data_IF_734564145618
#
_entry.id   IF_734564145618
#
_cell.length_a   1.000
_cell.length_b   1.000
_cell.length_c   1.000
_cell.angle_alpha   90.00
_cell.angle_beta   90.00
_cell.angle_gamma   90.00
#
_symmetry.space_group_name_H-M   'P 1'
#
loop_
_entity.id
_entity.type
_entity.pdbx_description
1 polymer ?
#
# COMPACT_ATOMS: atom_id res chain seq x y z
N UNK A 1 -25.81 -24.12 -60.27
CA UNK A 1 -25.76 -23.19 -59.43
C UNK A 1 -25.52 -24.10 -57.74
N UNK A 2 -25.97 -25.27 -57.42
CA UNK A 2 -26.07 -26.05 -56.55
C UNK A 2 -24.46 -26.27 -56.36
N UNK A 3 -23.62 -27.19 -57.11
CA UNK A 3 -22.47 -27.10 -57.24
C UNK A 3 -21.37 -26.10 -56.72
N UNK A 4 -22.12 -25.01 -57.05
CA UNK A 4 -21.18 -23.89 -57.02
C UNK A 4 -20.91 -23.27 -55.28
N UNK A 5 -22.76 -23.14 -54.84
CA UNK A 5 -22.87 -23.25 -53.34
C UNK A 5 -22.34 -24.31 -52.38
N UNK A 6 -22.33 -25.24 -52.75
CA UNK A 6 -21.47 -26.40 -52.31
C UNK A 6 -20.07 -26.15 -51.75
N UNK A 7 -19.21 -25.49 -53.14
CA UNK A 7 -18.16 -25.45 -53.04
C UNK A 7 -18.09 -24.53 -51.77
N UNK A 8 -18.54 -23.14 -52.07
CA UNK A 8 -18.77 -22.00 -51.26
C UNK A 8 -18.98 -22.60 -49.67
N UNK A 9 -19.91 -23.26 -49.53
CA UNK A 9 -20.03 -23.95 -48.26
C UNK A 9 -18.62 -24.66 -47.64
N UNK A 10 -18.05 -25.84 -48.44
CA UNK A 10 -17.04 -26.63 -48.35
C UNK A 10 -16.05 -25.50 -47.92
N UNK A 11 -15.65 -24.50 -48.45
CA UNK A 11 -14.55 -23.58 -48.05
C UNK A 11 -14.80 -22.86 -46.93
N UNK A 12 -15.92 -22.55 -47.00
CA UNK A 12 -16.17 -21.83 -45.41
C UNK A 12 -15.92 -22.68 -43.99
N UNK A 13 -16.13 -24.09 -44.71
CA UNK A 13 -16.65 -24.67 -43.38
C UNK A 13 -15.17 -24.68 -43.20
N UNK A 14 -14.08 -25.00 -44.25
CA UNK A 14 -12.27 -25.74 -43.88
C UNK A 14 -11.91 -24.40 -43.33
N UNK A 15 -12.14 -22.94 -43.45
CA UNK A 15 -11.57 -22.15 -42.75
C UNK A 15 -12.25 -21.84 -41.42
N UNK A 16 -13.29 -22.35 -41.23
CA UNK A 16 -14.09 -22.19 -39.75
C UNK A 16 -12.85 -23.45 -38.64
N UNK A 17 -13.05 -24.31 -39.71
CA UNK A 17 -12.22 -25.48 -38.90
C UNK A 17 -11.25 -25.10 -38.79
N UNK A 18 -10.05 -24.53 -39.61
CA UNK A 18 -8.89 -24.21 -39.29
C UNK A 18 -8.86 -22.88 -38.43
N UNK A 19 -9.51 -22.10 -38.49
CA UNK A 19 -9.68 -20.57 -36.99
C UNK A 19 -9.60 -21.07 -35.63
N UNK A 20 -11.08 -22.59 -35.86
CA UNK A 20 -11.15 -23.26 -34.64
C UNK A 20 -9.83 -24.11 -34.07
N UNK A 21 -8.96 -24.63 -35.04
CA UNK A 21 -7.76 -25.25 -34.94
C UNK A 21 -6.86 -24.81 -34.10
N UNK A 22 -6.63 -23.04 -34.93
CA UNK A 22 -5.52 -22.22 -34.55
C UNK A 22 -6.00 -21.61 -32.97
N UNK A 23 -7.17 -21.26 -32.88
CA UNK A 23 -7.49 -21.37 -30.96
C UNK A 23 -7.81 -21.46 -30.36
N UNK A 24 -8.05 -23.29 -30.60
CA UNK A 24 -7.89 -24.29 -29.84
C UNK A 24 -6.63 -24.79 -29.64
N UNK A 25 -5.04 -24.63 -30.40
CA UNK A 25 -3.77 -24.90 -30.26
C UNK A 25 -3.20 -23.37 -29.63
N UNK A 26 -3.90 -22.29 -29.74
CA UNK A 26 -3.32 -20.82 -29.48
C UNK A 26 -3.65 -21.07 -27.49
N UNK A 27 -4.79 -21.53 -27.16
CA UNK A 27 -5.28 -21.73 -26.04
C UNK A 27 -4.45 -22.48 -25.48
N UNK A 28 -4.53 -23.62 -25.95
CA UNK A 28 -3.75 -24.63 -24.99
C UNK A 28 -2.31 -24.47 -24.72
N UNK A 29 -1.49 -23.83 -25.60
CA UNK A 29 -0.21 -23.60 -25.50
C UNK A 29 0.11 -22.09 -24.84
N UNK A 30 -0.89 -21.26 -24.50
CA UNK A 30 -1.07 -20.32 -23.65
C UNK A 30 -0.85 -20.69 -21.83
N UNK A 31 0.63 -20.70 -21.33
CA UNK A 31 0.70 -20.87 -19.96
C UNK A 31 0.63 -19.47 -19.14
N UNK A 32 1.07 -19.93 -17.69
CA UNK A 32 1.04 -19.01 -16.93
C UNK A 32 2.24 -17.61 -16.69
N UNK A 33 2.92 -18.30 -17.80
CA UNK A 33 3.87 -17.37 -17.98
C UNK A 33 3.35 -16.01 -18.82
N UNK A 34 2.25 -15.76 -18.87
CA UNK A 34 1.52 -14.46 -19.64
C UNK A 34 1.27 -13.82 -18.58
N UNK A 35 1.03 -13.97 -17.82
CA UNK A 35 1.29 -13.27 -15.97
C UNK A 35 1.77 -12.49 -15.71
N UNK A 36 1.96 -11.33 -15.43
CA UNK A 36 2.94 -10.48 -15.12
C UNK A 36 3.44 -10.73 -13.70
N UNK A 37 4.30 -10.45 -13.64
CA UNK A 37 5.00 -10.58 -11.98
C UNK A 37 4.67 -9.90 -11.23
N UNK A 38 4.42 -10.53 -9.83
CA UNK A 38 3.22 -9.97 -8.82
C UNK A 38 4.43 -9.15 -7.39
N UNK A 39 5.53 -8.82 -8.12
CA UNK A 39 6.55 -8.46 -6.78
C UNK A 39 5.88 -6.94 -6.32
N UNK A 40 5.42 -7.34 -5.61
CA UNK A 40 5.13 -6.38 -4.54
C UNK A 40 5.75 -6.03 -3.25
N UNK A 41 5.84 -5.06 -2.64
CA UNK A 41 6.97 -4.77 -1.07
C UNK A 41 6.49 -3.88 -0.42
N UNK A 42 6.52 -4.01 1.07
CA UNK A 42 6.26 -3.46 2.13
C UNK A 42 7.09 -3.56 2.97
N UNK A 43 8.06 -2.08 3.29
CA UNK A 43 8.65 -2.04 4.30
C UNK A 43 10.09 -2.54 3.99
N UNK A 44 10.44 -2.47 2.56
CA UNK A 44 11.75 -3.12 1.86
C UNK A 44 11.22 -4.60 1.79
N UNK A 45 10.57 -5.29 2.18
CA UNK A 45 9.96 -7.05 2.02
C UNK A 45 9.37 -7.16 1.26
N UNK A 46 9.58 -8.20 0.07
CA UNK A 46 8.82 -8.87 -0.86
C UNK A 46 7.31 -9.61 -0.30
N UNK A 47 6.54 -9.12 -0.98
CA UNK A 47 5.48 -9.72 -0.08
C UNK A 47 4.60 -10.95 -0.96
N UNK A 48 4.57 -12.44 -0.87
CA UNK A 48 3.79 -13.47 -1.49
C UNK A 48 2.26 -13.21 -1.55
N UNK A 49 2.47 -13.53 -3.16
CA UNK A 49 0.79 -13.69 -3.32
C UNK A 49 -0.19 -14.23 -2.46
N UNK A 50 -1.37 -14.49 -2.02
CA UNK A 50 -1.88 -15.57 -1.22
C UNK A 50 -3.12 -15.45 -2.41
N UNK A 51 -3.59 -15.10 -3.54
CA UNK A 51 -4.40 -15.32 -4.31
C UNK A 51 -4.08 -14.19 -5.79
N UNK A 52 -4.61 -14.71 -6.85
CA UNK A 52 -4.55 -13.93 -7.70
C UNK A 52 -5.89 -14.53 -9.14
N UNK A 53 -5.48 -13.30 -9.98
CA UNK A 53 -7.13 -13.86 -11.28
C UNK A 53 -6.14 -13.06 -12.46
N UNK A 54 -5.84 -13.51 -12.95
CA UNK A 54 -5.83 -13.05 -14.54
C UNK A 54 -6.20 -13.24 -16.01
N UNK A 55 -6.12 -12.03 -16.55
CA UNK A 55 -7.11 -12.32 -17.99
C UNK A 55 -5.54 -12.32 -19.15
N UNK A 56 -5.65 -13.18 -19.50
CA UNK A 56 -4.14 -13.35 -20.87
C UNK A 56 -5.04 -12.74 -22.18
N UNK A 57 -4.77 -12.03 -23.14
CA UNK A 57 -5.86 -11.75 -24.04
C UNK A 57 -4.86 -12.65 -24.86
N UNK A 58 -5.45 -13.57 -26.26
CA UNK A 58 -5.25 -14.35 -27.36
C UNK A 58 -6.44 -13.26 -28.27
N UNK A 59 -5.36 -13.85 -29.41
CA UNK A 59 -5.68 -13.43 -30.80
C UNK A 59 -6.26 -11.93 -31.09
N UNK A 60 -5.16 -11.55 -30.47
CA UNK A 60 -5.52 -9.47 -30.36
C UNK A 60 -6.45 -9.29 -29.65
N UNK A 61 -6.64 -9.81 -28.72
CA UNK A 61 -7.69 -9.44 -27.41
C UNK A 61 -9.12 -9.71 -27.92
N UNK A 62 -9.41 -10.84 -28.98
CA UNK A 62 -10.99 -11.51 -29.09
C UNK A 62 -10.90 -12.47 -28.40
N UNK A 63 -10.56 -13.34 -27.65
CA UNK A 63 -10.32 -14.09 -26.60
C UNK A 63 -9.21 -14.10 -25.57
N UNK A 64 -9.78 -14.53 -24.05
CA UNK A 64 -9.29 -14.54 -22.99
C UNK A 64 -8.89 -15.56 -22.65
N UNK A 65 -7.86 -16.08 -22.01
CA UNK A 65 -7.51 -17.02 -20.97
C UNK A 65 -7.82 -16.69 -19.51
N UNK A 66 -8.04 -17.36 -19.16
CA UNK A 66 -8.37 -16.74 -17.30
C UNK A 66 -7.26 -17.47 -16.36
N UNK A 67 -6.40 -17.57 -15.94
CA UNK A 67 -5.71 -17.78 -15.12
C UNK A 67 -5.98 -17.41 -13.49
N UNK A 68 -6.24 -18.40 -12.73
CA UNK A 68 -6.65 -18.06 -11.28
C UNK A 68 -6.26 -18.95 -10.23
N UNK A 69 -5.98 -18.48 -9.29
CA UNK A 69 -5.61 -19.50 -7.60
C UNK A 69 -6.96 -19.08 -6.82
N UNK A 70 -7.56 -19.19 -5.70
CA UNK A 70 -8.29 -18.82 -5.06
C UNK A 70 -7.41 -18.11 -3.92
N UNK A 71 -7.95 -17.52 -3.41
CA UNK A 71 -7.18 -16.81 -2.22
C UNK A 71 -7.27 -17.85 -1.25
N UNK A 72 -5.58 -17.87 -0.50
CA UNK A 72 -5.63 -18.96 0.67
C UNK A 72 -5.70 -18.13 1.95
N UNK A 73 -5.73 -18.81 3.19
CA UNK A 73 -6.03 -18.13 4.25
C UNK A 73 -4.33 -17.61 5.30
N UNK A 74 -3.74 -17.95 4.28
CA UNK A 74 -2.19 -17.81 4.93
C UNK A 74 -1.68 -16.25 5.09
N UNK A 75 -1.33 -16.23 5.97
CA UNK A 75 -1.15 -14.61 6.08
C UNK A 75 1.25 -14.74 6.58
N UNK A 76 1.13 -13.94 5.40
CA UNK A 76 3.10 -13.71 5.66
C UNK A 76 3.50 -13.17 6.52
N UNK A 77 4.27 -13.08 7.37
CA UNK A 77 5.13 -12.68 9.00
C UNK A 77 6.05 -11.93 8.02
N UNK A 78 6.10 -10.58 7.93
CA UNK A 78 6.85 -9.73 7.32
C UNK A 78 8.21 -9.46 9.20
N UNK A 79 7.93 -9.99 10.01
CA UNK A 79 8.26 -9.64 11.07
C UNK A 79 8.21 -8.59 12.06
N UNK A 80 9.34 -7.67 11.94
CA UNK A 80 9.42 -5.88 12.84
C UNK A 80 9.82 -5.40 12.13
N UNK A 81 8.95 -4.53 11.58
CA UNK A 81 9.35 -3.03 11.34
C UNK A 81 9.87 -1.79 12.24
N UNK A 82 10.90 -0.75 12.10
CA UNK A 82 11.16 -0.10 12.86
C UNK A 82 11.35 1.40 12.24
N UNK A 83 10.19 1.86 10.96
CA UNK A 83 9.82 3.03 10.67
C UNK A 83 8.62 2.70 11.47
N UNK A 84 9.21 4.15 11.08
CA UNK A 84 6.56 4.93 11.49
C UNK A 84 6.43 4.92 10.54
N UNK A 85 6.31 4.85 9.04
CA UNK A 85 6.19 5.23 8.07
C UNK A 85 6.72 3.89 6.98
N UNK A 86 6.17 2.50 6.87
CA UNK A 86 6.96 1.31 6.16
C UNK A 86 6.37 1.72 4.47
N UNK A 87 7.40 2.09 3.56
CA UNK A 87 7.17 2.34 2.42
C UNK A 87 6.67 0.70 1.47
N UNK A 88 5.62 1.46 0.25
CA UNK A 88 5.50 0.86 -0.61
C UNK A 88 5.82 0.59 -1.81
N UNK A 89 6.46 -0.35 -2.01
CA UNK A 89 6.64 -0.80 -3.62
C UNK A 89 5.52 -1.30 -4.40
N UNK A 90 5.23 -0.91 -5.69
CA UNK A 90 4.21 -1.38 -6.44
C UNK A 90 4.68 -1.80 -7.67
N UNK A 91 4.71 -3.26 -8.69
CA UNK A 91 5.13 -3.34 -9.72
C UNK A 91 4.07 -2.46 -10.87
N UNK A 92 4.82 -1.81 -12.18
CA UNK A 92 4.87 -1.13 -12.75
C UNK A 92 2.77 -1.17 -13.46
N UNK A 93 2.36 -2.50 -14.04
CA UNK A 93 0.85 -3.09 -14.07
C UNK A 93 -0.21 -2.52 -13.27
N UNK A 94 0.26 -2.23 -11.79
CA UNK A 94 -0.62 -2.10 -11.18
C UNK A 94 -1.18 -0.44 -11.15
N UNK A 95 -2.37 -0.37 -11.75
CA UNK A 95 -3.40 0.71 -11.70
C UNK A 95 -4.15 0.76 -11.12
N UNK A 96 -4.45 0.38 -9.99
CA UNK A 96 -5.43 0.71 -9.17
C UNK A 96 -4.78 -0.33 -7.95
N UNK A 97 -4.96 -0.12 -6.51
CA UNK A 97 -4.73 -0.44 -5.48
C UNK A 97 -5.71 -0.39 -3.96
N UNK A 98 -5.93 -1.47 -3.50
CA UNK A 98 -6.82 -1.14 -2.09
C UNK A 98 -6.03 -1.85 -1.19
N UNK A 99 -5.76 -1.22 0.07
CA UNK A 99 -5.09 -1.51 1.46
C UNK A 99 -5.90 -1.00 2.53
N UNK A 100 -6.19 -2.18 3.25
CA UNK A 100 -6.52 -2.53 4.71
C UNK A 100 -5.74 -2.53 5.94
N UNK A 101 -5.69 -1.67 6.70
CA UNK A 101 -4.38 -2.25 8.12
C UNK A 101 -5.34 -2.38 9.27
N UNK A 102 -5.22 -3.33 10.10
CA UNK A 102 -5.83 -3.78 11.42
C UNK A 102 -5.17 -4.13 12.53
N UNK A 103 -5.27 -3.57 13.42
CA UNK A 103 -4.88 -4.15 14.84
C UNK A 103 -4.87 -5.71 15.03
N UNK A 104 -3.93 -6.06 15.67
CA UNK A 104 -4.17 -7.43 16.37
C UNK A 104 -5.55 -7.43 17.25
N UNK A 105 -6.46 -7.00 17.49
CA UNK A 105 -7.52 -6.75 17.67
C UNK A 105 -8.65 -6.91 16.97
N UNK A 106 -8.59 -6.44 15.37
CA UNK A 106 -9.20 -6.52 14.32
C UNK A 106 -9.78 -5.02 13.90
N UNK A 107 -9.35 -4.12 14.98
CA UNK A 107 -9.71 -2.56 14.66
C UNK A 107 -8.75 -2.01 13.31
N UNK A 108 -9.77 -1.72 12.14
CA UNK A 108 -9.14 -1.07 11.12
C UNK A 108 -8.77 0.71 11.53
N UNK A 109 -7.30 0.59 11.42
CA UNK A 109 -6.77 1.58 11.45
C UNK A 109 -6.53 2.67 9.83
N UNK A 110 -6.36 1.61 9.20
CA UNK A 110 -6.30 2.43 7.23
C UNK A 110 -7.17 1.33 6.94
N UNK A 111 -7.71 2.21 5.70
CA UNK A 111 -8.35 1.87 4.65
C UNK A 111 -8.54 2.57 3.26
N UNK A 112 -7.81 2.13 2.41
CA UNK A 112 -7.81 3.32 1.21
C UNK A 112 -6.74 2.81 -0.14
N UNK A 113 -6.65 3.55 -0.61
CA UNK A 113 -5.38 2.88 -1.62
C UNK A 113 -4.14 3.50 -1.12
N UNK A 114 -3.15 2.96 -2.05
CA UNK A 114 -1.63 3.33 -1.72
C UNK A 114 -1.36 4.65 -1.64
N UNK A 115 -1.70 5.57 -3.10
CA UNK A 115 -1.52 6.61 -2.52
C UNK A 115 -2.44 7.61 -1.71
N UNK A 116 -3.37 6.88 -0.80
CA UNK A 116 -3.87 7.67 0.67
C UNK A 116 -2.67 7.04 1.59
N UNK A 117 -2.57 5.87 1.37
CA UNK A 117 -1.19 5.53 2.63
C UNK A 117 -0.01 6.56 2.73
N UNK A 118 0.46 7.30 1.75
CA UNK A 118 1.59 8.32 1.51
C UNK A 118 1.35 9.46 3.10
N UNK A 119 -0.11 9.54 2.92
CA UNK A 119 -0.24 10.69 4.03
C UNK A 119 -0.60 10.03 5.39
N UNK A 120 -0.95 8.34 5.57
CA UNK A 120 -0.98 7.70 6.70
C UNK A 120 0.23 7.87 8.03
N UNK A 121 -0.48 8.05 9.26
CA UNK A 121 0.59 7.51 10.12
C UNK A 121 -0.52 6.29 11.45
N UNK A 122 0.66 5.49 11.56
CA UNK A 122 0.24 4.27 12.75
C UNK A 122 -0.47 5.07 14.10
N UNK A 123 -0.96 5.07 14.38
CA UNK A 123 -1.53 5.29 15.50
C UNK A 123 -0.52 4.70 16.91
N UNK A 124 -0.24 4.06 16.52
CA UNK A 124 1.06 3.20 17.88
C UNK A 124 2.08 1.77 17.19
N UNK A 125 2.99 1.92 17.83
CA UNK A 125 3.42 0.70 18.21
C UNK A 125 2.70 -0.57 18.02
N UNK A 126 3.20 -1.88 17.84
CA UNK A 126 2.01 -2.77 17.77
C UNK A 126 2.10 -3.77 16.25
N UNK A 127 1.72 -4.88 16.77
CA UNK A 127 1.01 -5.61 15.84
C UNK A 127 0.08 -5.60 15.01
N UNK A 128 -0.07 -5.47 13.28
CA UNK A 128 -0.74 -5.30 12.26
C UNK A 128 -1.20 -6.28 11.22
N UNK A 129 -2.05 -6.43 10.94
CA UNK A 129 -2.15 -7.22 10.19
C UNK A 129 -2.84 -6.39 8.72
N UNK A 130 -2.30 -6.35 7.51
CA UNK A 130 -2.95 -5.79 6.41
C UNK A 130 -3.13 -6.12 5.20
N UNK A 131 -3.90 -6.30 4.35
CA UNK A 131 -4.35 -6.72 3.24
C UNK A 131 -4.88 -6.11 1.83
N UNK A 132 -3.51 -6.76 1.44
CA UNK A 132 -3.20 -5.43 -0.19
C UNK A 132 -4.08 -6.25 -1.51
N UNK A 133 -4.75 -5.65 -2.27
CA UNK A 133 -4.42 -6.36 -3.52
C UNK A 133 -4.37 -5.35 -4.53
N UNK A 134 -4.15 -5.22 -5.60
CA UNK A 134 -3.36 -4.78 -6.91
C UNK A 134 -4.56 -4.76 -7.98
N UNK A 135 -4.85 -4.47 -8.82
CA UNK A 135 -5.67 -4.59 -9.74
C UNK A 135 -5.01 -3.82 -11.08
N UNK A 136 -5.34 -4.71 -12.17
CA UNK A 136 -5.11 -3.91 -13.57
C UNK A 136 -6.54 -3.78 -13.90
N UNK A 137 -6.45 -2.19 -14.60
CA UNK A 137 -7.93 -2.19 -15.27
C UNK A 137 -7.61 -1.30 -16.32
N UNK A 138 -8.30 -1.62 -17.28
CA UNK A 138 -7.81 -1.16 -18.57
C UNK A 138 -7.95 0.56 -18.89
N UNK A 139 -7.73 1.02 -19.81
CA UNK A 139 -7.33 2.40 -20.33
C UNK A 139 -8.71 2.60 -20.45
N UNK A 140 -9.55 3.59 -19.47
CA UNK A 140 -11.10 4.17 -19.68
C UNK A 140 -12.10 3.09 -18.73
N UNK A 141 -11.13 2.18 -17.90
CA UNK A 141 -12.36 1.08 -17.11
C UNK A 141 -12.63 1.56 -15.75
N UNK A 142 -11.99 3.13 -15.17
CA UNK A 142 -11.77 3.19 -14.07
C UNK A 142 -13.29 3.80 -13.33
N UNK A 143 -14.35 3.11 -14.16
CA UNK A 143 -15.31 3.36 -13.06
C UNK A 143 -15.29 2.02 -12.07
N UNK A 144 -16.29 2.27 -10.93
CA UNK A 144 -15.85 2.11 -10.08
C UNK A 144 -17.05 0.88 -9.46
N UNK A 145 -17.55 -0.35 -9.37
CA UNK A 145 -18.42 -0.72 -8.73
C UNK A 145 -18.56 -1.43 -7.61
N UNK A 146 -19.35 -1.13 -6.56
CA UNK A 146 -19.66 -1.87 -5.00
C UNK A 146 -20.29 -3.59 -5.56
N UNK A 147 -19.46 -4.50 -5.39
CA UNK A 147 -19.73 -6.01 -5.04
C UNK A 147 -21.27 -5.83 -3.94
N UNK A 148 -22.40 -6.47 -4.81
CA UNK A 148 -23.57 -6.98 -4.00
C UNK A 148 -23.13 -7.92 -3.25
N UNK A 149 -23.58 -8.00 -1.67
CA UNK A 149 -23.55 -8.43 -0.58
C UNK A 149 -23.00 -8.28 0.43
N UNK A 150 -22.99 -9.21 1.62
CA UNK A 150 -21.93 -8.53 2.97
C UNK A 150 -20.99 -8.42 3.10
N UNK A 151 -19.94 -8.61 2.19
CA UNK A 151 -18.54 -8.21 1.97
C UNK A 151 -18.67 -7.66 1.61
N UNK A 152 -19.57 -7.01 0.14
CA UNK A 152 -19.79 -5.53 -0.58
C UNK A 152 -19.88 -4.10 0.46
N UNK A 153 -21.22 -5.06 1.07
CA UNK A 153 -21.70 -3.40 1.71
C UNK A 153 -20.28 -3.18 2.88
N UNK A 154 -19.62 -4.19 3.96
CA UNK A 154 -18.29 -3.53 4.34
C UNK A 154 -17.26 -2.99 3.77
N UNK A 155 -16.82 -3.21 2.78
CA UNK A 155 -16.09 -2.70 1.57
C UNK A 155 -16.49 -1.37 1.45
N UNK A 156 -18.25 -1.07 0.66
CA UNK A 156 -18.39 0.53 1.09
C UNK A 156 -18.18 1.02 1.78
N UNK A 157 -18.64 0.66 2.97
CA UNK A 157 -18.73 1.39 4.24
C UNK A 157 -17.12 2.01 4.64
N UNK A 158 -15.88 1.20 4.22
CA UNK A 158 -14.60 1.18 4.33
C UNK A 158 -14.05 1.67 2.98
N UNK A 159 -14.97 2.56 2.28
CA UNK A 159 -14.57 3.49 1.45
C UNK A 159 -13.55 2.41 0.12
N UNK A 160 -13.50 1.24 0.20
CA UNK A 160 -12.93 0.08 -0.90
C UNK A 160 -13.93 0.01 -1.86
N UNK A 161 -13.57 0.70 -2.96
CA UNK A 161 -14.11 0.28 -4.33
C UNK A 161 -13.29 -0.57 -5.05
N UNK A 162 -14.07 -1.53 -6.06
CA UNK A 162 -13.63 -2.48 -6.68
C UNK A 162 -13.27 -1.51 -8.17
N UNK A 163 -12.61 -2.12 -8.63
CA UNK A 163 -12.50 -1.01 -9.94
C UNK A 163 -13.72 -2.16 -11.09
N UNK A 164 -14.13 -1.10 -12.00
CA UNK A 164 -15.25 -1.66 -13.36
C UNK A 164 -14.43 -2.83 -14.03
N UNK A 165 -14.53 -3.88 -14.37
CA UNK A 165 -13.58 -4.59 -15.60
C UNK A 165 -12.19 -4.71 -15.13
N UNK A 166 -11.87 -5.13 -13.91
CA UNK A 166 -10.74 -5.15 -14.20
C UNK A 166 -9.84 -6.80 -15.06
N UNK A 167 -9.15 -6.13 -15.75
CA UNK A 167 -8.33 -7.65 -16.23
C UNK A 167 -7.84 -8.48 -15.59
N UNK A 168 -7.23 -8.35 -14.40
CA UNK A 168 -6.45 -9.05 -13.21
C UNK A 168 -6.19 -8.65 -12.16
N UNK A 169 -5.94 -9.05 -11.29
CA UNK A 169 -5.69 -8.65 -9.80
C UNK A 169 -4.97 -9.78 -9.19
N UNK A 170 -3.86 -9.31 -8.00
CA UNK A 170 -2.99 -10.21 -7.26
C UNK A 170 -3.87 -9.74 -6.01
N UNK A 171 -3.64 -10.44 -4.70
CA UNK A 171 -4.26 -10.38 -3.07
C UNK A 171 -2.81 -10.67 -2.39
N UNK A 172 -2.37 -9.76 -1.50
CA UNK A 172 -1.27 -9.81 -0.43
C UNK A 172 -2.43 -10.02 0.91
N UNK A 173 -1.61 -11.04 1.67
CA UNK A 173 -2.18 -10.89 3.51
C UNK A 173 -1.29 -11.25 3.91
N UNK A 174 -0.92 -10.21 5.05
CA UNK A 174 0.68 -10.25 6.17
C UNK A 174 0.39 -9.30 6.96
N UNK A 175 1.22 -9.74 7.72
CA UNK A 175 1.15 -9.36 9.28
C UNK A 175 2.51 -9.01 9.72
N UNK A 176 2.68 -7.86 10.62
CA UNK A 176 3.82 -7.25 11.21
C UNK A 176 4.12 -6.40 12.61
N UNK A 177 5.09 -6.49 12.95
CA UNK A 177 5.26 -5.69 13.98
C UNK A 177 5.56 -4.56 13.53
N UNK A 178 5.21 -3.00 13.80
CA UNK A 178 5.72 -1.75 14.21
C UNK A 178 5.93 -1.70 15.20
N UNK A 179 7.75 -0.87 15.51
CA UNK A 179 8.17 -0.50 16.38
C UNK A 179 9.61 0.44 16.29
N UNK A 180 8.63 1.54 15.69
CA UNK A 180 8.91 2.72 15.36
C UNK A 180 9.41 3.82 16.63
N UNK A 181 10.86 4.19 16.45
CA UNK A 181 11.56 5.13 17.72
C UNK A 181 11.74 6.32 17.17
N UNK A 182 11.16 7.51 17.91
CA UNK A 182 11.18 9.12 17.59
C UNK A 182 12.65 9.11 17.33
N UNK A 183 13.52 9.95 16.52
CA UNK A 183 14.48 10.23 16.00
C UNK A 183 14.43 12.17 16.57
N UNK A 184 15.45 12.61 17.55
CA UNK A 184 15.55 13.55 17.90
C UNK A 184 16.49 14.75 17.08
N UNK A 185 16.76 15.20 16.68
CA UNK A 185 17.39 16.22 15.76
C UNK A 185 17.60 17.69 16.97
N UNK A 186 18.99 18.19 17.05
CA UNK A 186 19.19 19.63 17.89
C UNK A 186 19.31 20.42 16.73
N UNK A 187 19.06 21.80 16.41
CA UNK A 187 19.58 22.79 15.51
C UNK A 187 21.36 23.06 15.85
N UNK A 188 21.46 23.11 17.08
CA UNK A 188 22.55 23.54 17.90
C UNK A 188 22.79 22.36 18.89
N UNK A 189 24.45 22.41 19.59
CA UNK A 189 24.66 21.77 20.79
C UNK A 189 24.92 22.74 22.06
N UNK A 190 25.20 23.93 21.72
CA UNK A 190 25.72 25.48 22.01
C UNK A 190 24.91 26.47 21.44
N UNK A 191 24.61 27.48 22.18
CA UNK A 191 23.88 28.57 21.42
C UNK A 191 24.41 29.59 22.48
N UNK A 192 24.42 30.79 22.20
CA UNK A 192 24.62 32.34 22.91
C UNK A 192 23.30 32.55 23.76
N UNK A 193 23.94 33.47 24.66
CA UNK A 193 22.03 33.85 25.42
C UNK A 193 21.21 35.19 24.32
N UNK A 194 19.98 34.58 24.78
CA UNK A 194 19.42 35.12 23.40
C UNK A 194 19.41 34.18 22.49
N UNK A 195 20.14 33.60 22.09
CA UNK A 195 19.86 32.47 20.73
C UNK A 195 19.09 31.49 20.96
N UNK A 196 18.87 31.05 20.08
CA UNK A 196 17.61 29.53 20.12
C UNK A 196 18.15 28.39 19.54
N UNK A 197 17.90 27.40 20.34
CA UNK A 197 17.85 25.99 20.12
C UNK A 197 16.71 26.03 18.98
N UNK A 198 16.55 25.21 17.71
CA UNK A 198 15.60 24.51 17.00
C UNK A 198 15.50 22.59 17.61
N UNK A 199 14.44 22.57 18.01
CA UNK A 199 14.40 21.00 17.99
C UNK A 199 13.30 20.34 16.63
N UNK A 200 13.70 19.28 15.75
CA UNK A 200 13.16 18.44 15.31
C UNK A 200 12.90 17.01 15.88
N UNK A 201 11.66 16.38 15.65
CA UNK A 201 10.94 15.57 16.30
C UNK A 201 10.40 14.63 15.08
N UNK A 202 10.97 13.25 14.80
CA UNK A 202 10.36 12.72 13.51
C UNK A 202 10.23 11.39 14.03
N UNK A 203 9.68 10.45 12.95
CA UNK A 203 9.74 8.66 13.32
C UNK A 203 8.79 8.61 14.63
N UNK A 204 8.28 9.36 14.51
CA UNK A 204 6.68 8.87 15.69
C UNK A 204 5.54 8.50 14.87
N UNK A 205 5.40 7.67 15.87
CA UNK A 205 3.95 6.79 15.63
C UNK A 205 2.80 7.71 16.83
N UNK A 206 1.23 7.77 15.86
CA UNK A 206 0.00 8.68 16.22
C UNK A 206 0.64 9.90 16.45
N UNK A 207 -0.33 11.13 16.70
CA UNK A 207 -0.34 12.12 17.05
C UNK A 207 -0.61 12.80 18.18
N UNK A 208 -0.14 12.48 19.36
CA UNK A 208 0.82 12.67 20.81
C UNK A 208 1.62 14.18 20.71
N UNK A 209 1.54 15.17 21.32
CA UNK A 209 2.04 16.03 21.09
C UNK A 209 3.31 15.73 21.93
N UNK A 210 4.57 15.58 21.51
CA UNK A 210 5.73 15.49 22.88
C UNK A 210 6.04 17.02 23.27
N UNK A 211 6.20 16.17 24.91
CA UNK A 211 6.60 17.32 25.74
C UNK A 211 8.15 17.38 26.02
N UNK A 212 8.50 18.65 26.13
CA UNK A 212 9.74 19.26 26.04
C UNK A 212 9.56 20.07 27.66
N UNK A 213 10.87 19.53 28.47
CA UNK A 213 11.16 20.05 29.32
C UNK A 213 12.25 20.58 29.71
N UNK A 214 12.71 21.71 29.89
CA UNK A 214 13.97 22.47 29.96
C UNK A 214 13.80 23.47 31.31
N UNK A 215 15.19 23.72 31.81
CA UNK A 215 15.23 24.78 32.51
C UNK A 215 15.60 25.94 31.67
N UNK A 216 15.82 26.48 30.67
CA UNK A 216 16.11 27.39 30.10
C UNK A 216 14.26 28.22 29.66
N UNK A 217 13.50 27.64 29.57
CA UNK A 217 12.09 28.15 29.93
C UNK A 217 11.12 27.24 28.83
N UNK A 218 9.57 28.20 29.11
CA UNK A 218 8.83 27.09 28.75
C UNK A 218 8.67 27.20 26.61
N UNK A 219 8.46 25.83 26.48
CA UNK A 219 8.37 25.35 25.22
C UNK A 219 7.55 24.47 24.29
N UNK A 220 7.02 25.19 22.83
CA UNK A 220 5.41 24.59 22.70
C UNK A 220 6.41 23.81 21.46
N UNK A 221 6.01 22.59 21.18
CA UNK A 221 5.72 21.58 19.99
C UNK A 221 4.76 21.99 18.73
N UNK A 222 5.05 22.19 17.65
CA UNK A 222 4.05 22.96 16.66
C UNK A 222 4.52 21.62 15.65
N UNK A 223 3.00 21.56 15.07
CA UNK A 223 3.37 20.06 14.10
C UNK A 223 3.55 20.59 13.00
N UNK A 224 4.81 19.85 12.03
CA UNK A 224 5.39 19.97 10.84
C UNK A 224 5.25 19.20 9.84
N UNK A 225 5.17 19.29 8.36
CA UNK A 225 5.49 18.02 8.02
C UNK A 225 5.50 16.55 8.04
N UNK A 226 6.97 16.28 8.31
CA UNK A 226 7.77 15.17 8.70
C UNK A 226 7.71 14.88 10.46
N UNK A 227 6.67 15.27 11.29
CA UNK A 227 6.22 15.17 12.75
C UNK A 227 6.65 16.63 13.30
N UNK A 228 7.27 16.68 14.52
CA UNK A 228 6.98 17.80 15.07
C UNK A 228 8.14 18.88 15.13
N UNK A 229 8.12 20.05 15.45
CA UNK A 229 9.45 21.28 16.09
C UNK A 229 9.04 21.92 16.95
N UNK A 230 10.17 22.37 17.61
CA UNK A 230 9.81 23.32 18.86
C UNK A 230 11.24 24.61 18.95
N UNK A 231 11.18 25.49 19.68
CA UNK A 231 12.00 26.14 19.54
C UNK A 231 12.39 26.62 21.01
N UNK A 232 13.51 26.57 21.41
CA UNK A 232 14.05 26.30 23.27
C UNK A 232 14.88 28.16 23.12
N UNK A 233 14.27 28.80 23.50
CA UNK A 233 15.24 29.97 23.83
C UNK A 233 16.11 29.91 24.76
N UNK A 234 16.99 30.46 24.88
CA UNK A 234 18.32 30.64 25.80
C UNK A 234 18.20 32.39 26.36
N UNK A 235 17.68 32.28 27.27
CA UNK A 235 16.85 33.74 27.80
C UNK A 235 18.74 34.38 28.13
N UNK A 236 18.34 36.27 28.00
CA UNK A 236 19.75 36.33 28.61
C UNK A 236 20.18 36.83 29.64
N UNK A 237 19.41 36.31 30.49
CA UNK A 237 20.22 35.76 31.71
C UNK A 237 19.82 34.70 32.28
N UNK A 238 20.06 33.79 31.08
CA UNK A 238 20.42 32.25 31.58
C UNK A 238 21.86 31.98 32.09
N UNK A 239 21.89 30.80 32.85
CA UNK A 239 23.28 30.66 33.36
C UNK A 239 23.67 30.21 31.93
N UNK A 240 25.45 30.44 32.43
CA UNK A 240 26.32 29.41 31.72
C UNK A 240 26.46 28.43 32.14
N UNK A 241 26.62 27.42 31.10
CA UNK A 241 26.74 26.28 31.35
C UNK A 241 26.16 24.95 31.15
N UNK A 242 26.12 23.74 30.98
CA UNK A 242 24.68 22.62 30.07
C UNK A 242 23.48 23.09 31.14
N UNK A 243 22.75 22.94 29.87
CA UNK A 243 21.46 22.68 30.27
C UNK A 243 20.91 21.63 30.05
N UNK A 244 19.55 20.85 30.68
CA UNK A 244 18.72 19.64 30.18
C UNK A 244 17.86 19.95 29.52
N UNK A 245 17.44 19.54 28.80
CA UNK A 245 16.14 19.05 27.65
C UNK A 245 15.68 17.91 27.62
N UNK A 246 14.43 17.52 28.23
CA UNK A 246 14.11 16.35 28.54
C UNK A 246 13.05 16.15 27.79
N UNK A 247 12.78 15.21 26.30
CA UNK A 247 11.90 15.53 25.24
C UNK A 247 11.37 13.87 26.02
N UNK A 248 10.75 14.18 25.76
CA UNK A 248 8.79 12.82 25.92
C UNK A 248 8.05 12.49 25.02
N UNK A 249 8.57 11.28 24.19
CA UNK A 249 7.32 11.47 23.08
C UNK A 249 6.60 9.70 23.70
N UNK A 250 5.52 9.50 23.25
CA UNK A 250 4.87 8.84 23.81
C UNK A 250 4.81 7.81 25.09
N UNK A 251 5.08 8.51 25.83
CA UNK A 251 5.41 8.42 27.28
C UNK A 251 6.82 7.67 27.73
N UNK A 252 7.89 7.89 26.64
CA UNK A 252 9.11 7.44 26.59
C UNK A 252 9.78 8.68 26.71
N UNK A 253 10.91 8.25 27.31
CA UNK A 253 12.17 10.27 27.85
C UNK A 253 13.51 9.65 27.09
#
# INVERSE_FOLDING_TARGET
MKRFLLWIISVALGVALLLAAVMGVSYAFTTQGGCPDAAAQFGGQELETNGFCWQVPLLGGRLDKVFASPATLTVQKLGTLYTAHPDITLPDWASYTTLTIQTAVGSVVFAGSVSEYQSFLFPANGEYKAEMTLWRVPKGGMATQFEGGSTGALRKNLGLERPAKPTGWYRYSFRFTLQASAEVELSAERVEQGGTVGVRISGMTGDAVPAIETDLGGVQCVRAAEGWRAYIPAAYNASSGGHEINITVNGET
#
